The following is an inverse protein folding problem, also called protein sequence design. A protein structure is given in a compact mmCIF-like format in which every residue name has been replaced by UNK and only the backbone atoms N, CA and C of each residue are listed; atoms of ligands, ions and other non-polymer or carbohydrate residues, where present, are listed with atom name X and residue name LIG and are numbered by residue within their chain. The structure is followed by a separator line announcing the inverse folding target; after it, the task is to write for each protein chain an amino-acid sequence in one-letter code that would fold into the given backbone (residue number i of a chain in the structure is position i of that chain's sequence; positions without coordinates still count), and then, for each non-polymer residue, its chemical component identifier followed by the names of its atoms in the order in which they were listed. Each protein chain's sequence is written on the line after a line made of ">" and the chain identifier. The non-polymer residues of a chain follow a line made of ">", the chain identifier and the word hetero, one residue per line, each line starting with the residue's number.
data_IF_838929951442
#
_entry.id   IF_838929951442
#
_cell.length_a   1.000
_cell.length_b   1.000
_cell.length_c   1.000
_cell.angle_alpha   90.00
_cell.angle_beta   90.00
_cell.angle_gamma   90.00
#
_symmetry.space_group_name_H-M   'P 1'
#
loop_
_entity.id
_entity.type
_entity.pdbx_description
1 polymer ?
#
# COMPACT_ATOMS: atom_id res chain seq x y z
N UNK A 1 -5.33 15.30 13.34
CA UNK A 1 -6.37 14.35 12.70
C UNK A 1 -6.09 13.36 14.06
N UNK A 2 -4.74 12.74 14.02
CA UNK A 2 -4.45 11.49 15.23
C UNK A 2 -4.51 12.04 16.55
N UNK A 3 -3.76 13.21 17.05
CA UNK A 3 -3.62 13.83 18.05
C UNK A 3 -5.13 14.38 18.39
N UNK A 4 -5.85 14.69 17.56
CA UNK A 4 -6.87 15.42 17.66
C UNK A 4 -8.18 14.55 18.06
N UNK A 5 -7.81 12.98 17.87
CA UNK A 5 -8.67 12.14 17.99
C UNK A 5 -8.50 10.73 19.09
N UNK A 6 -6.81 11.12 19.43
CA UNK A 6 -6.72 10.92 20.83
C UNK A 6 -7.76 10.35 22.52
N UNK A 7 -8.01 11.65 22.43
CA UNK A 7 -8.40 11.54 23.62
C UNK A 7 -10.20 10.75 23.46
N UNK A 8 -10.50 10.18 22.22
CA UNK A 8 -11.34 9.28 22.30
C UNK A 8 -11.36 7.90 21.69
N UNK A 9 -9.96 7.75 22.01
CA UNK A 9 -9.47 6.78 21.61
C UNK A 9 -9.15 5.89 20.38
N UNK A 10 -9.09 7.23 19.53
CA UNK A 10 -9.75 6.27 18.25
C UNK A 10 -8.13 6.36 17.81
N UNK A 11 -7.34 5.49 16.98
CA UNK A 11 -6.26 5.67 16.35
C UNK A 11 -6.55 5.77 14.95
N UNK A 12 -5.20 6.79 14.17
CA UNK A 12 -5.17 6.82 12.91
C UNK A 12 -3.94 6.32 12.08
N UNK A 13 -4.48 5.88 11.18
CA UNK A 13 -3.41 5.62 10.22
C UNK A 13 -3.21 5.49 8.75
N UNK A 14 -2.38 5.23 7.87
CA UNK A 14 -2.58 5.98 6.31
C UNK A 14 -1.89 4.41 5.67
N UNK A 15 -2.23 4.13 4.75
CA UNK A 15 -1.02 3.28 3.79
C UNK A 15 -0.80 3.67 2.45
N UNK A 16 0.16 3.88 2.42
CA UNK A 16 0.44 4.32 1.06
C UNK A 16 0.64 3.35 -0.15
N UNK A 17 -0.05 2.83 -0.79
CA UNK A 17 0.43 1.48 -1.76
C UNK A 17 1.12 1.95 -2.74
N UNK A 18 2.22 0.96 -3.39
CA UNK A 18 2.73 1.02 -4.60
C UNK A 18 1.82 0.48 -5.48
N UNK A 19 2.20 0.03 -6.62
CA UNK A 19 1.60 -1.01 -7.96
C UNK A 19 0.95 -1.83 -7.69
N UNK A 20 -0.59 -2.16 -7.64
CA UNK A 20 -1.19 -3.47 -7.03
C UNK A 20 -2.38 -3.82 -7.80
N UNK A 21 -2.58 -5.16 -8.21
CA UNK A 21 -3.85 -5.35 -8.97
C UNK A 21 -4.97 -5.07 -9.10
N UNK A 22 -5.62 -3.76 -9.04
CA UNK A 22 -6.63 -3.83 -9.24
C UNK A 22 -7.59 -3.66 -10.18
N UNK A 23 -8.99 -3.46 -10.43
CA UNK A 23 -9.55 -3.54 -11.64
C UNK A 23 -9.23 -2.79 -12.82
N UNK A 24 -8.50 -1.29 -12.28
CA UNK A 24 -8.70 -0.45 -13.20
C UNK A 24 -7.14 -0.99 -13.78
N UNK A 25 -5.95 -1.84 -13.22
CA UNK A 25 -4.78 -1.66 -13.68
C UNK A 25 -5.23 -3.18 -14.74
N UNK A 26 -6.01 -4.19 -14.31
CA UNK A 26 -6.57 -5.69 -14.98
C UNK A 26 -7.18 -5.16 -16.26
N UNK A 27 -7.76 -3.76 -16.57
CA UNK A 27 -8.07 -3.52 -17.76
C UNK A 27 -6.99 -2.88 -18.67
N UNK A 28 -5.43 -2.70 -18.24
CA UNK A 28 -4.76 -2.46 -19.28
C UNK A 28 -4.26 -3.68 -19.84
N UNK A 29 -3.45 -3.69 -21.18
CA UNK A 29 -2.61 -4.76 -21.62
C UNK A 29 -1.87 -5.51 -20.85
N UNK A 30 -1.67 -6.71 -20.88
CA UNK A 30 -0.79 -7.48 -20.32
C UNK A 30 0.97 -6.76 -20.25
N UNK A 31 1.03 -6.79 -21.53
CA UNK A 31 2.32 -6.09 -21.33
C UNK A 31 2.91 -4.78 -20.76
N UNK A 32 1.72 -4.06 -20.29
CA UNK A 32 2.17 -3.08 -19.55
C UNK A 32 1.72 -3.32 -17.89
N UNK A 33 1.24 -4.29 -17.50
CA UNK A 33 0.87 -4.80 -16.11
C UNK A 33 2.57 -5.36 -15.92
N UNK A 34 3.02 -6.15 -16.71
CA UNK A 34 4.00 -6.88 -16.52
C UNK A 34 5.21 -5.33 -16.50
N UNK A 35 5.45 -4.50 -17.76
CA UNK A 35 6.33 -4.02 -17.38
C UNK A 35 6.21 -2.84 -15.83
N UNK A 36 5.04 -2.87 -15.39
CA UNK A 36 4.49 -1.93 -14.38
C UNK A 36 5.26 -2.88 -13.26
N UNK A 37 5.21 -4.30 -13.00
CA UNK A 37 5.76 -5.30 -12.21
C UNK A 37 6.92 -5.29 -12.31
N UNK A 38 7.80 -5.39 -13.42
CA UNK A 38 9.21 -4.77 -13.69
C UNK A 38 9.70 -3.99 -13.11
N UNK A 39 9.29 -2.63 -12.83
CA UNK A 39 9.41 -1.80 -12.02
C UNK A 39 9.76 -1.55 -10.91
N UNK A 40 9.32 -2.92 -10.18
CA UNK A 40 9.19 -2.99 -8.72
C UNK A 40 10.66 -3.54 -8.41
N UNK A 41 11.31 -3.24 -7.41
CA UNK A 41 12.45 -3.63 -7.19
C UNK A 41 12.44 -5.15 -6.54
N UNK A 42 11.72 -5.23 -5.56
CA UNK A 42 11.14 -6.84 -4.82
C UNK A 42 10.10 -6.64 -3.71
N UNK A 43 9.10 -7.72 -4.17
CA UNK A 43 8.86 -8.61 -4.89
C UNK A 43 8.67 -8.27 -6.17
N UNK A 44 9.67 -8.43 -7.57
CA UNK A 44 9.52 -8.41 -9.09
C UNK A 44 7.99 -8.36 -9.93
N UNK A 45 6.59 -7.78 -9.08
CA UNK A 45 5.35 -8.34 -9.89
C UNK A 45 4.79 -7.04 -8.82
N UNK A 46 3.10 -6.84 -9.34
CA UNK A 46 2.21 -6.01 -8.65
C UNK A 46 1.76 -6.39 -7.58
N UNK A 47 1.63 -5.47 -6.83
CA UNK A 47 0.84 -5.86 -5.30
C UNK A 47 -0.07 -6.89 -5.04
N UNK A 48 -0.42 -7.88 -4.77
CA UNK A 48 -1.85 -8.79 -4.45
C UNK A 48 -2.89 -7.71 -3.78
N UNK A 49 -4.14 -7.80 -4.10
CA UNK A 49 -4.97 -6.93 -2.86
C UNK A 49 -4.69 -7.30 -1.26
N UNK A 50 -5.00 -9.16 -1.56
CA UNK A 50 -4.42 -9.76 -0.21
C UNK A 50 -3.25 -9.20 1.02
N UNK A 51 -2.38 -8.58 0.02
CA UNK A 51 -0.85 -8.27 1.07
C UNK A 51 -1.30 -6.80 1.82
N UNK A 52 -2.08 -5.79 0.29
CA UNK A 52 -2.50 -4.90 1.40
C UNK A 52 -3.64 -4.74 2.84
N UNK A 53 -4.71 -6.08 2.60
CA UNK A 53 -5.54 -6.46 3.66
C UNK A 53 -4.78 -7.02 4.97
N UNK A 54 -3.76 -7.58 4.69
CA UNK A 54 -2.50 -8.20 6.03
C UNK A 54 -2.55 -6.98 6.45
N UNK A 55 -1.58 -6.06 5.45
CA UNK A 55 -1.18 -4.53 6.00
C UNK A 55 -2.19 -3.89 7.37
N UNK A 56 -3.60 -3.79 6.52
CA UNK A 56 -4.63 -2.96 6.97
C UNK A 56 -5.04 -4.12 8.34
N UNK A 57 -4.87 -5.28 8.98
CA UNK A 57 -5.55 -6.14 9.74
C UNK A 57 -3.83 -6.21 10.58
N UNK A 58 -2.99 -5.76 10.52
CA UNK A 58 -1.82 -5.77 11.18
C UNK A 58 -1.64 -4.59 12.14
N UNK A 59 -1.92 -3.30 11.09
CA UNK A 59 -2.80 -2.09 11.83
C UNK A 59 -3.73 -2.03 12.76
N UNK A 60 -4.94 -3.10 12.64
CA UNK A 60 -5.75 -3.08 13.50
C UNK A 60 -5.54 -3.91 14.95
N UNK A 61 -4.53 -5.11 14.56
CA UNK A 61 -4.63 -5.48 15.65
C UNK A 61 -3.07 -4.61 16.54
N UNK A 62 -2.22 -4.09 15.80
CA UNK A 62 -1.04 -3.59 16.82
C UNK A 62 -1.55 -1.73 17.55
N UNK A 63 -2.01 -2.33 18.37
CA UNK A 63 -2.42 -1.05 19.33
C UNK A 63 -1.24 0.56 19.73
N UNK A 64 -0.18 -0.32 19.25
CA UNK A 64 0.87 1.01 19.14
C UNK A 64 0.80 1.65 17.75
N UNK A 65 0.36 1.38 17.25
CA UNK A 65 0.38 2.01 15.56
C UNK A 65 0.11 3.14 15.42
N UNK A 66 -0.09 4.25 16.00
CA UNK A 66 -0.88 5.68 15.31
C UNK A 66 -0.15 6.98 14.59
N UNK A 67 -1.00 7.56 13.76
CA UNK A 67 -0.12 8.47 13.61
C UNK A 67 0.94 8.48 12.34
N UNK A 68 0.87 7.45 11.28
CA UNK A 68 1.80 7.01 10.65
C UNK A 68 1.75 6.80 9.10
N UNK A 69 2.34 7.18 8.39
CA UNK A 69 1.94 6.48 7.12
C UNK A 69 2.98 5.04 6.82
N UNK A 70 2.17 4.16 6.22
CA UNK A 70 3.10 3.03 5.90
C UNK A 70 3.43 2.82 4.20
N UNK A 71 4.47 3.11 3.65
CA UNK A 71 4.64 2.59 2.38
C UNK A 71 4.43 1.02 2.36
N UNK A 72 3.53 0.60 1.12
CA UNK A 72 3.63 -1.02 1.07
C UNK A 72 3.93 -0.66 -0.31
N UNK A 73 5.06 -0.73 -1.18
CA UNK A 73 5.33 -0.94 -2.45
C UNK A 73 6.43 -1.81 -3.08
N UNK A 74 6.99 -2.81 -2.35
CA UNK A 74 7.97 -3.52 -3.04
C UNK A 74 9.48 -2.48 -3.19
N UNK A 75 9.93 -1.30 -2.62
CA UNK A 75 10.69 -0.85 -2.19
C UNK A 75 10.43 0.51 -3.80
N UNK A 76 9.71 0.43 -4.72
CA UNK A 76 9.69 1.58 -5.87
C UNK A 76 9.86 2.44 -5.47
N UNK A 77 9.94 3.33 -6.37
CA UNK A 77 9.97 4.74 -6.44
C UNK A 77 9.72 5.60 -8.01
N UNK A 78 8.41 5.66 -8.25
CA UNK A 78 8.17 6.14 -9.41
C UNK A 78 9.05 7.83 -9.93
N UNK A 79 9.43 6.67 -11.13
CA UNK A 79 10.41 7.92 -11.87
C UNK A 79 9.32 8.99 -12.38
N UNK A 80 9.56 10.60 -12.50
CA UNK A 80 9.35 11.37 -13.47
C UNK A 80 8.97 10.65 -15.25
N UNK A 81 7.73 10.96 -15.35
CA UNK A 81 7.91 10.70 -17.27
C UNK A 81 7.53 11.94 -18.23
#
# INVERSE_FOLDING_TARGET
>A
MARDLSRSGIRVMTIAPGIFETPMLLGMPQEVQDALGKMVPFPPRLGRPAEYAHLAKAIIENVMLNGETIRLDGAIRMQPK
#
